data_IF_692811033809
#
_entry.id   IF_692811033809
#
_cell.length_a   1.000
_cell.length_b   1.000
_cell.length_c   1.000
_cell.angle_alpha   90.00
_cell.angle_beta   90.00
_cell.angle_gamma   90.00
#
_symmetry.space_group_name_H-M   'P 1'
#
loop_
_entity.id
_entity.type
_entity.pdbx_description
1 polymer ?
#
# COMPACT_ATOMS: atom_id res chain seq x y z
N UNK A 1 -18.35 13.95 8.90
CA UNK A 1 -17.21 14.08 8.73
C UNK A 1 -16.77 13.86 7.22
N UNK A 2 -15.98 14.18 6.53
CA UNK A 2 -15.73 13.72 5.15
C UNK A 2 -14.63 12.63 5.34
N UNK A 3 -14.14 11.37 4.19
CA UNK A 3 -12.92 10.44 4.81
C UNK A 3 -11.56 11.56 4.34
N UNK A 4 -10.75 11.38 5.20
CA UNK A 4 -9.26 11.77 5.29
C UNK A 4 -8.22 11.05 5.01
N UNK A 5 -8.36 9.56 5.49
CA UNK A 5 -7.40 8.84 5.88
C UNK A 5 -7.09 8.42 4.55
N UNK A 6 -6.12 7.97 4.12
CA UNK A 6 -5.49 7.44 2.82
C UNK A 6 -5.14 5.99 3.37
N UNK A 7 -5.17 4.91 2.34
CA UNK A 7 -5.14 3.64 2.91
C UNK A 7 -3.90 3.15 3.29
N UNK A 8 -2.55 3.72 2.76
CA UNK A 8 -1.30 3.59 3.22
C UNK A 8 -1.46 4.40 4.93
N UNK A 9 -1.82 4.96 4.72
CA UNK A 9 -2.06 5.91 6.65
C UNK A 9 -3.34 5.29 7.69
N UNK A 10 -4.04 4.66 6.70
CA UNK A 10 -4.93 2.93 7.77
C UNK A 10 -3.89 1.99 8.04
N UNK A 11 -3.08 1.65 6.71
CA UNK A 11 -2.42 0.35 7.18
C UNK A 11 -1.34 0.80 8.58
N UNK A 12 -0.79 2.31 8.35
CA UNK A 12 0.07 2.59 9.10
C UNK A 12 0.26 2.63 10.50
N UNK A 13 -1.43 3.05 11.07
CA UNK A 13 -2.48 3.15 12.15
C UNK A 13 -2.41 2.10 12.49
N UNK A 14 -3.19 0.66 11.57
CA UNK A 14 -3.12 -0.50 12.06
C UNK A 14 -1.65 -1.17 12.55
N UNK A 15 -0.53 -0.84 11.79
CA UNK A 15 0.84 -1.00 12.28
C UNK A 15 1.17 -0.92 13.77
N UNK A 16 0.68 0.81 14.19
CA UNK A 16 1.06 0.82 15.34
C UNK A 16 0.07 0.64 16.88
N UNK A 17 -1.64 0.36 16.14
CA UNK A 17 -2.08 -0.91 17.39
C UNK A 17 -0.68 -2.13 17.57
N UNK A 18 -0.77 -2.93 16.33
CA UNK A 18 -0.06 -4.01 16.83
C UNK A 18 1.24 -3.91 17.76
N UNK A 19 1.59 -2.50 17.37
CA UNK A 19 2.98 -2.13 18.28
C UNK A 19 2.78 -2.02 20.10
N UNK A 20 1.46 -1.74 20.31
CA UNK A 20 1.24 -1.27 21.44
C UNK A 20 0.64 -2.46 21.77
N UNK A 21 -0.17 -3.56 21.11
CA UNK A 21 -0.22 -4.79 21.47
C UNK A 21 0.64 -5.84 21.96
N UNK A 22 1.60 -5.70 21.27
CA UNK A 22 2.94 -6.80 21.49
C UNK A 22 3.65 -6.55 22.70
N UNK A 23 3.96 -4.62 22.29
CA UNK A 23 4.70 -3.99 23.84
C UNK A 23 3.87 -3.85 25.21
N UNK A 24 1.93 -4.68 25.46
CA UNK A 24 1.54 -4.58 26.64
C UNK A 24 1.90 -6.27 26.23
N UNK A 25 2.14 -7.63 25.59
CA UNK A 25 2.40 -8.65 26.11
C UNK A 25 3.68 -9.03 26.64
N UNK A 26 4.78 -8.03 26.26
CA UNK A 26 5.82 -8.45 26.73
C UNK A 26 6.57 -7.14 27.20
N UNK A 27 6.04 -5.96 28.08
CA UNK A 27 6.59 -5.20 28.62
C UNK A 27 5.66 -5.58 30.10
N UNK A 28 6.46 -5.35 31.16
CA UNK A 28 6.39 -5.68 32.30
C UNK A 28 6.01 -4.08 33.19
N UNK A 29 7.12 -3.36 32.52
CA UNK A 29 7.57 -1.93 32.96
C UNK A 29 6.45 -0.69 32.67
N UNK A 30 5.69 -0.06 33.47
CA UNK A 30 4.73 1.18 33.41
C UNK A 30 5.08 2.21 32.40
N UNK A 31 6.45 2.47 32.44
CA UNK A 31 6.77 3.85 32.22
C UNK A 31 7.30 3.61 31.03
N UNK A 32 7.45 2.38 30.50
CA UNK A 32 8.06 1.83 29.19
C UNK A 32 6.36 1.78 28.12
N UNK A 33 5.45 1.05 29.14
CA UNK A 33 4.13 1.09 27.71
C UNK A 33 3.61 2.38 28.08
N UNK A 34 3.76 3.30 29.10
CA UNK A 34 3.79 4.60 29.11
C UNK A 34 3.67 5.19 27.74
N UNK A 35 5.08 5.55 27.38
CA UNK A 35 6.26 5.71 26.48
C UNK A 35 5.66 5.11 25.22
N UNK A 36 5.60 4.03 25.22
CA UNK A 36 5.05 3.47 23.69
C UNK A 36 3.62 4.09 23.36
N UNK A 37 2.59 3.72 24.43
CA UNK A 37 1.03 4.51 23.92
C UNK A 37 1.30 6.10 23.40
N UNK A 38 2.25 6.88 23.97
CA UNK A 38 2.30 8.48 23.94
C UNK A 38 2.55 8.75 22.05
N UNK A 39 4.58 7.74 22.21
CA UNK A 39 4.70 7.69 20.34
C UNK A 39 4.27 7.24 19.50
N UNK A 40 3.52 6.18 20.33
CA UNK A 40 2.29 5.57 18.92
C UNK A 40 1.41 6.82 18.24
N UNK A 41 1.00 7.55 19.59
CA UNK A 41 0.06 8.76 19.23
C UNK A 41 0.42 9.80 18.38
N UNK A 42 1.46 9.83 18.85
CA UNK A 42 2.06 11.07 18.46
C UNK A 42 2.71 10.93 16.65
N UNK A 43 2.99 9.46 16.30
CA UNK A 43 3.10 9.08 14.83
C UNK A 43 1.82 9.42 14.08
N UNK A 44 0.97 8.44 14.78
CA UNK A 44 -0.37 8.72 14.10
C UNK A 44 -0.43 9.77 13.65
N UNK A 45 -0.51 11.26 14.61
CA UNK A 45 -0.85 12.05 14.70
C UNK A 45 0.20 13.25 13.44
N UNK A 46 1.19 12.36 13.35
CA UNK A 46 2.05 13.34 12.57
C UNK A 46 1.62 12.98 10.82
N UNK A 47 0.65 11.87 10.97
CA UNK A 47 0.96 11.66 9.28
C UNK A 47 -0.20 12.43 8.52
N UNK A 48 -0.85 13.49 9.16
CA UNK A 48 -1.65 14.49 8.60
C UNK A 48 -0.91 16.07 9.12
N UNK A 49 -0.82 16.70 8.22
CA UNK A 49 -0.54 18.10 8.17
C UNK A 49 -1.18 19.21 9.48
N UNK A 50 -2.67 18.46 8.76
CA UNK A 50 -3.57 19.41 9.59
C UNK A 50 -4.91 18.52 9.98
N UNK A 51 -5.27 18.58 10.88
CA UNK A 51 -6.25 17.54 11.35
C UNK A 51 -7.20 18.96 12.20
N UNK A 52 -8.64 18.47 11.76
CA UNK A 52 -9.46 19.05 12.75
C UNK A 52 -9.93 18.46 13.79
N UNK A 53 -10.44 19.28 14.90
CA UNK A 53 -10.66 19.07 16.77
C UNK A 53 -11.65 17.39 16.40
N UNK A 54 -12.29 17.16 15.52
CA UNK A 54 -13.15 15.85 15.52
C UNK A 54 -12.27 14.94 14.64
N UNK A 55 -11.26 15.31 13.89
CA UNK A 55 -10.74 13.73 13.35
C UNK A 55 -9.66 14.06 14.06
N UNK A 56 -9.12 14.74 14.92
CA UNK A 56 -8.00 14.47 16.51
C UNK A 56 -8.85 13.44 17.38
N UNK A 57 -10.17 13.89 17.83
CA UNK A 57 -10.81 13.01 18.92
C UNK A 57 -10.98 11.55 18.37
N UNK A 58 -11.13 11.41 16.75
CA UNK A 58 -11.68 9.97 16.14
C UNK A 58 -10.22 9.35 16.42
N UNK A 59 -8.81 9.63 16.28
CA UNK A 59 -7.68 9.22 16.26
C UNK A 59 -6.90 9.08 17.76
N UNK A 60 -7.38 9.97 18.53
CA UNK A 60 -6.77 9.41 20.05
C UNK A 60 -6.77 8.38 21.11
N UNK A 61 -8.08 7.91 20.48
CA UNK A 61 -8.22 6.12 21.35
C UNK A 61 -7.14 4.86 20.79
N UNK A 62 -5.98 5.35 19.63
CA UNK A 62 -4.98 4.72 19.49
C UNK A 62 -3.96 4.45 20.89
N UNK A 63 -3.72 5.31 21.60
CA UNK A 63 -3.35 5.14 22.47
C UNK A 63 -3.52 4.13 24.17
N UNK A 64 -5.06 3.90 23.68
CA UNK A 64 -5.86 3.25 24.73
C UNK A 64 -5.89 1.76 24.45
N UNK A 65 -5.26 1.57 23.39
CA UNK A 65 -5.07 -0.28 22.56
C UNK A 65 -3.83 -1.05 23.67
N UNK A 66 -4.96 -2.16 23.92
CA UNK A 66 -3.86 -3.27 24.89
C UNK A 66 -4.00 -4.62 24.35
N UNK A 67 -5.07 -4.54 23.67
CA UNK A 67 -5.65 -6.28 22.91
C UNK A 67 -5.82 -5.85 21.30
N UNK A 68 -6.31 -7.28 21.07
CA UNK A 68 -6.60 -7.08 19.53
C UNK A 68 -7.83 -6.83 19.40
N UNK A 69 -9.25 -7.15 20.18
CA UNK A 69 -10.45 -7.08 20.57
C UNK A 69 -10.45 -5.78 20.46
N UNK A 70 -10.12 -4.68 21.28
CA UNK A 70 -9.83 -3.21 20.94
C UNK A 70 -9.15 -2.56 19.69
N UNK A 71 -8.48 -3.21 19.24
CA UNK A 71 -7.67 -2.81 18.02
C UNK A 71 -8.78 -2.64 16.81
N UNK A 72 -9.01 -4.23 16.97
CA UNK A 72 -10.43 -4.65 15.99
C UNK A 72 -11.63 -3.08 16.03
N UNK A 73 -11.82 -3.09 17.45
CA UNK A 73 -13.01 -2.10 17.26
C UNK A 73 -12.92 -0.71 16.79
N UNK A 74 -11.35 -0.03 17.05
CA UNK A 74 -11.07 0.82 17.14
C UNK A 74 -10.89 1.26 15.36
N UNK A 75 -10.18 -0.01 14.69
CA UNK A 75 -9.94 0.36 13.46
C UNK A 75 -11.03 -0.05 12.76
N UNK A 76 -12.04 -0.71 13.29
CA UNK A 76 -13.60 -0.39 12.68
C UNK A 76 -14.32 0.70 12.26
N UNK A 77 -14.23 1.83 13.92
CA UNK A 77 -14.39 3.40 13.70
C UNK A 77 -13.72 3.87 12.73
N UNK A 78 -13.07 3.80 12.81
CA UNK A 78 -11.49 4.64 11.42
C UNK A 78 -11.85 4.32 9.55
N UNK A 79 -12.18 2.89 9.82
CA UNK A 79 -12.56 2.25 8.41
C UNK A 79 -13.86 3.12 7.33
N UNK A 80 -14.64 3.45 8.18
CA UNK A 80 -15.03 4.65 7.08
C UNK A 80 -14.70 5.79 6.09
N UNK A 81 -13.44 6.35 7.37
CA UNK A 81 -12.99 7.87 7.16
C UNK A 81 -12.08 7.61 6.07
N UNK A 82 -11.39 6.02 5.82
CA UNK A 82 -10.78 6.02 4.47
C UNK A 82 -11.52 6.36 3.02
N UNK A 83 -10.28 7.24 2.57
CA UNK A 83 -10.59 7.46 1.66
C UNK A 83 -10.20 6.30 0.17
N UNK A 84 -11.80 6.25 -0.82
CA UNK A 84 -11.18 4.86 -1.47
C UNK A 84 -10.73 5.16 -2.35
N UNK A 85 -9.41 4.03 -2.69
CA UNK A 85 -8.47 4.28 -4.36
C UNK A 85 -9.87 4.76 -5.42
N UNK A 86 -8.96 5.65 -6.50
CA UNK A 86 -9.68 5.94 -7.07
C UNK A 86 -10.07 4.96 -8.23
N UNK A 87 -11.65 4.94 -8.49
CA UNK A 87 -11.96 3.66 -9.34
C UNK A 87 -11.43 3.90 -10.70
N UNK A 88 -10.92 3.06 -11.10
CA UNK A 88 -9.58 2.71 -12.44
C UNK A 88 -11.07 2.33 -13.62
N UNK A 89 -11.39 3.11 -14.50
CA UNK A 89 -12.14 2.44 -15.62
C UNK A 89 -11.62 2.41 -16.52
N UNK A 90 -12.20 1.62 -17.95
CA UNK A 90 -11.35 0.77 -18.97
C UNK A 90 -10.66 2.24 -19.59
N UNK A 91 -11.42 2.76 -19.58
CA UNK A 91 -10.61 4.28 -20.48
C UNK A 91 -9.77 4.48 -20.00
N UNK A 92 -9.48 4.20 -18.67
CA UNK A 92 -7.59 5.08 -18.06
C UNK A 92 -7.24 3.90 -17.90
N UNK A 93 -7.42 2.90 -18.26
CA UNK A 93 -6.54 1.78 -18.40
C UNK A 93 -5.78 1.74 -19.58
N UNK A 94 -6.87 2.00 -20.69
CA UNK A 94 -6.37 1.82 -21.83
C UNK A 94 -5.43 3.36 -22.13
N UNK A 95 -5.94 4.44 -21.80
CA UNK A 95 -5.04 5.78 -21.83
C UNK A 95 -3.55 5.03 -21.07
N UNK A 96 -3.25 4.53 -19.89
CA UNK A 96 -2.45 4.26 -19.32
C UNK A 96 -1.74 2.62 -19.89
N UNK A 97 -1.76 2.29 -20.51
CA UNK A 97 -1.80 1.24 -21.40
C UNK A 97 -2.14 0.85 -22.68
N UNK A 98 -1.77 1.57 -23.92
CA UNK A 98 -1.84 2.24 -24.99
C UNK A 98 -1.78 1.10 -25.96
N UNK A 99 -0.46 0.28 -25.87
CA UNK A 99 0.10 -0.99 -26.69
C UNK A 99 -0.64 -2.14 -26.01
N UNK A 100 -1.48 -2.34 -25.25
CA UNK A 100 -2.00 -3.19 -24.59
C UNK A 100 -3.62 -3.52 -25.00
N UNK A 101 -3.65 -3.84 -26.38
CA UNK A 101 -4.96 -3.61 -27.16
C UNK A 101 -6.05 -4.62 -26.53
N UNK A 102 -6.12 -5.91 -25.79
CA UNK A 102 -6.66 -6.95 -25.63
C UNK A 102 -6.41 -6.84 -23.81
N UNK A 103 -6.19 -5.90 -23.50
CA UNK A 103 -6.16 -5.91 -21.50
C UNK A 103 -7.45 -5.56 -21.28
N UNK A 104 -8.35 -6.55 -20.51
CA UNK A 104 -9.18 -6.73 -19.49
C UNK A 104 -8.49 -5.64 -18.55
N UNK A 105 -9.99 -4.83 -17.96
CA UNK A 105 -9.88 -4.23 -16.66
C UNK A 105 -10.34 -5.56 -15.19
N UNK A 106 -9.53 -5.49 -14.09
CA UNK A 106 -9.66 -6.27 -13.73
C UNK A 106 -11.06 -5.94 -13.01
N UNK A 107 -11.51 -7.17 -12.50
CA UNK A 107 -13.07 -6.90 -11.78
C UNK A 107 -12.93 -6.39 -10.21
N UNK A 108 -13.08 -4.82 -10.73
CA UNK A 108 -12.43 -4.40 -9.17
C UNK A 108 -13.98 -4.43 -8.27
N UNK A 109 -15.11 -4.88 -8.47
CA UNK A 109 -16.53 -5.45 -7.74
C UNK A 109 -16.00 -5.92 -6.42
N UNK A 110 -15.45 -7.23 -6.62
CA UNK A 110 -14.85 -7.88 -5.43
C UNK A 110 -13.49 -7.40 -4.14
N UNK A 111 -12.69 -5.77 -4.71
CA UNK A 111 -12.03 -5.19 -4.29
C UNK A 111 -12.64 -3.75 -3.14
N UNK A 112 -12.43 -4.44 -1.93
CA UNK A 112 -12.47 -3.12 -1.00
C UNK A 112 -11.07 -1.94 -1.44
N UNK A 113 -12.05 -0.78 -2.33
CA UNK A 113 -10.63 0.29 -2.48
C UNK A 113 -10.23 0.96 -1.49
N UNK A 114 -10.86 1.10 -0.24
CA UNK A 114 -10.00 1.49 1.51
C UNK A 114 -9.02 0.46 1.55
N UNK A 115 -8.68 -0.47 1.24
CA UNK A 115 -7.61 -1.50 1.53
C UNK A 115 -6.96 -1.69 0.81
N UNK A 116 -6.66 -0.48 -0.56
CA UNK A 116 -5.70 -0.48 -1.41
C UNK A 116 -5.07 0.73 -1.38
N UNK A 117 -3.81 1.08 -1.84
CA UNK A 117 -3.11 1.65 -2.26
C UNK A 117 -2.38 2.20 -3.81
N UNK A 118 -2.67 0.95 -4.50
CA UNK A 118 -2.80 0.73 -5.70
C UNK A 118 -3.22 -0.30 -5.84
N UNK A 119 -3.41 -0.91 -7.56
CA UNK A 119 -4.19 -1.42 -7.85
C UNK A 119 -2.86 -2.65 -9.08
N UNK A 120 -3.18 -3.52 -8.85
CA UNK A 120 -1.80 -4.54 -9.00
C UNK A 120 -3.29 -5.87 -9.44
N UNK A 121 -2.63 -6.38 -10.39
CA UNK A 121 -3.04 -7.81 -10.87
C UNK A 121 -2.19 -8.52 -12.22
N UNK A 122 -2.72 -9.75 -12.59
CA UNK A 122 -1.82 -10.51 -13.35
C UNK A 122 -2.90 -10.63 -14.47
N UNK A 123 -2.80 -10.59 -15.63
CA UNK A 123 -3.18 -10.98 -17.19
C UNK A 123 -2.36 -12.26 -17.46
N UNK A 124 -2.69 -13.39 -17.60
CA UNK A 124 -2.76 -14.42 -17.97
C UNK A 124 -2.56 -14.65 -19.22
N UNK A 125 -3.06 -14.29 -20.16
CA UNK A 125 -3.22 -13.87 -21.80
C UNK A 125 -1.76 -13.03 -22.01
N UNK A 126 -1.17 -12.41 -21.46
CA UNK A 126 -0.10 -11.67 -21.76
C UNK A 126 1.07 -12.42 -20.64
N UNK A 127 0.76 -13.31 -20.15
CA UNK A 127 1.67 -13.65 -18.43
C UNK A 127 2.31 -12.01 -17.79
N UNK A 128 1.93 -11.45 -17.73
CA UNK A 128 2.70 -9.69 -17.82
C UNK A 128 1.52 -9.26 -16.25
N UNK A 129 2.52 -8.74 -15.06
CA UNK A 129 1.71 -8.37 -14.03
C UNK A 129 1.24 -6.83 -14.75
N UNK A 130 0.47 -6.05 -14.04
CA UNK A 130 -0.43 -4.92 -14.36
C UNK A 130 -0.03 -4.19 -12.88
N UNK A 131 0.41 -2.79 -13.15
CA UNK A 131 0.34 -2.04 -11.81
C UNK A 131 -0.32 -0.57 -11.94
N UNK A 132 -1.56 0.11 -10.82
CA UNK A 132 -1.58 1.53 -11.42
C UNK A 132 -1.51 2.04 -10.35
N UNK A 133 -1.00 2.85 -10.25
CA UNK A 133 -0.34 3.33 -8.49
C UNK A 133 -0.37 4.64 -8.53
N UNK A 134 -0.56 5.63 -7.86
CA UNK A 134 -0.42 7.40 -7.52
C UNK A 134 0.75 7.48 -7.26
N UNK A 135 1.07 8.72 -8.38
CA UNK A 135 2.58 9.29 -8.78
C UNK A 135 2.05 10.67 -8.88
N UNK A 136 2.86 11.46 -7.77
CA UNK A 136 2.68 13.32 -7.59
C UNK A 136 0.41 12.87 -7.80
N UNK A 137 0.81 13.86 -8.92
CA UNK A 137 -1.38 14.07 -8.98
C UNK A 137 -1.72 13.24 -10.17
N UNK A 138 -0.83 12.45 -10.32
CA UNK A 138 -1.39 11.40 -11.41
C UNK A 138 -1.47 10.14 -11.08
N UNK A 139 -2.26 9.11 -12.22
CA UNK A 139 -2.37 7.73 -11.66
C UNK A 139 -1.01 7.80 -12.65
N UNK A 140 -0.42 6.76 -12.21
CA UNK A 140 1.10 5.70 -13.40
C UNK A 140 0.60 4.14 -13.57
N UNK A 141 0.92 4.13 -14.72
CA UNK A 141 0.80 2.74 -14.90
C UNK A 141 1.89 1.91 -15.43
N UNK A 142 2.21 1.32 -14.44
CA UNK A 142 3.71 0.16 -14.67
C UNK A 142 3.25 -1.42 -15.29
N UNK A 143 3.69 -2.02 -16.04
CA UNK A 143 3.50 -3.35 -16.79
C UNK A 143 5.17 -4.02 -17.02
N UNK A 144 5.05 -5.34 -16.93
CA UNK A 144 5.94 -6.30 -16.97
C UNK A 144 6.00 -7.84 -16.60
N UNK A 145 6.75 -8.23 -16.63
CA UNK A 145 6.99 -10.16 -16.73
C UNK A 145 6.83 -9.77 -15.03
N UNK A 146 6.58 -11.04 -14.18
CA UNK A 146 6.65 -11.48 -13.10
C UNK A 146 6.96 -12.80 -13.32
N UNK A 147 8.79 -13.23 -12.14
CA UNK A 147 8.95 -14.34 -12.19
C UNK A 147 8.98 -14.85 -10.21
N UNK A 148 8.45 -15.99 -10.55
CA UNK A 148 8.63 -16.39 -8.73
C UNK A 148 10.21 -16.50 -8.18
N UNK A 149 10.12 -15.81 -7.17
CA UNK A 149 11.71 -16.20 -6.29
C UNK A 149 11.28 -17.76 -5.85
N UNK A 150 10.55 -18.39 -5.89
CA UNK A 150 10.23 -19.32 -4.60
C UNK A 150 11.16 -19.00 -3.86
N UNK A 151 10.77 -18.12 -3.12
CA UNK A 151 11.32 -17.61 -1.76
C UNK A 151 10.31 -16.52 -1.01
N UNK A 152 11.05 -16.38 0.32
CA UNK A 152 10.66 -15.35 0.91
C UNK A 152 12.11 -13.74 0.71
N UNK A 153 11.32 -12.35 0.32
CA UNK A 153 12.35 -11.22 0.47
C UNK A 153 11.49 -10.08 0.88
N UNK A 154 12.44 -9.28 1.18
CA UNK A 154 12.27 -7.60 1.25
C UNK A 154 11.23 -7.73 -0.08
N UNK A 155 10.31 -6.79 -0.36
CA UNK A 155 9.37 -6.22 -1.28
C UNK A 155 9.68 -4.84 -1.68
N UNK A 156 10.30 -4.54 -3.07
CA UNK A 156 10.13 -2.98 -2.99
C UNK A 156 9.31 -2.16 -2.85
N UNK A 157 8.12 -2.64 -2.90
CA UNK A 157 6.98 -1.80 -3.08
C UNK A 157 6.60 -1.25 -1.22
N UNK A 158 6.18 -2.42 -0.69
CA UNK A 158 5.51 -2.25 0.94
C UNK A 158 7.09 -3.09 1.70
N UNK A 159 8.50 -3.04 1.93
CA UNK A 159 9.59 -3.02 2.50
C UNK A 159 9.22 -3.93 3.43
N UNK A 160 8.30 -4.71 3.25
CA UNK A 160 8.06 -6.82 3.84
C UNK A 160 8.58 -7.68 3.85
N UNK A 161 9.16 -8.45 4.36
CA UNK A 161 9.27 -9.90 4.11
C UNK A 161 8.14 -10.58 3.97
N UNK A 162 8.37 -10.80 2.66
CA UNK A 162 7.39 -11.74 1.86
C UNK A 162 7.31 -12.52 0.90
N UNK A 163 6.35 -13.61 0.12
CA UNK A 163 6.51 -14.12 -0.87
C UNK A 163 6.54 -13.22 -2.17
N UNK A 164 8.26 -13.10 -2.93
CA UNK A 164 8.42 -11.83 -3.68
C UNK A 164 8.51 -12.35 -5.32
N UNK A 165 8.18 -12.05 -6.30
CA UNK A 165 8.75 -12.13 -7.80
C UNK A 165 9.52 -11.29 -7.95
N UNK A 166 10.84 -11.84 -9.05
CA UNK A 166 11.33 -10.27 -9.85
C UNK A 166 10.42 -9.86 -11.07
N UNK A 167 10.07 -8.85 -10.78
CA UNK A 167 9.41 -7.75 -11.68
C UNK A 167 10.04 -7.03 -12.59
N UNK A 168 9.55 -7.61 -13.86
CA UNK A 168 10.70 -6.74 -15.00
C UNK A 168 10.22 -5.85 -15.95
N UNK A 169 10.31 -4.70 -15.81
CA UNK A 169 9.76 -3.83 -17.14
C UNK A 169 10.42 -3.42 -18.07
N UNK A 170 10.24 -3.20 -19.27
CA UNK A 170 11.01 -3.06 -20.57
C UNK A 170 10.68 -1.72 -21.20
N UNK A 171 11.99 -1.00 -21.59
CA UNK A 171 11.38 -0.15 -21.74
C UNK A 171 12.63 0.06 -22.98
N UNK A 172 12.10 1.25 -24.31
CA UNK A 172 13.20 0.85 -25.31
C UNK A 172 14.18 1.96 -25.15
N UNK A 173 15.42 1.25 -25.21
CA UNK A 173 16.90 1.55 -25.17
C UNK A 173 17.00 3.00 -26.44
N UNK A 174 18.16 3.57 -26.20
CA UNK A 174 18.72 4.50 -26.97
C UNK A 174 19.15 4.43 -28.24
N UNK A 175 19.01 2.67 -28.37
CA UNK A 175 19.86 2.40 -29.63
C UNK A 175 18.25 1.94 -30.72
N UNK A 176 17.75 2.15 -31.60
CA UNK A 176 17.28 1.47 -32.45
C UNK A 176 16.81 0.28 -32.45
N UNK A 177 16.17 -0.84 -31.75
CA UNK A 177 16.00 -2.00 -31.86
C UNK A 177 16.87 -2.61 -30.06
N UNK A 178 17.36 -1.66 -29.50
CA UNK A 178 17.73 -2.52 -28.23
C UNK A 178 16.64 -2.19 -27.08
N UNK A 179 16.60 -2.40 -25.89
CA UNK A 179 15.69 -3.10 -24.98
C UNK A 179 16.49 -2.66 -23.81
N UNK A 180 15.92 -2.09 -22.46
CA UNK A 180 16.21 -1.96 -21.20
C UNK A 180 15.81 -2.11 -20.13
N UNK A 181 15.85 -3.49 -19.91
CA UNK A 181 15.07 -4.08 -18.85
C UNK A 181 15.73 -3.93 -17.26
N UNK A 182 14.82 -2.90 -16.42
CA UNK A 182 14.93 -2.89 -15.26
C UNK A 182 13.89 -3.72 -14.55
N UNK A 183 14.28 -4.00 -13.25
CA UNK A 183 13.24 -4.84 -12.16
C UNK A 183 13.97 -4.40 -10.45
N UNK A 184 12.91 -5.12 -9.96
CA UNK A 184 12.92 -5.44 -8.50
C UNK A 184 12.27 -6.51 -8.16
N UNK A 185 12.45 -7.19 -6.97
CA UNK A 185 11.56 -7.91 -6.11
C UNK A 185 10.40 -7.03 -5.56
N UNK A 186 9.11 -7.78 -5.61
CA UNK A 186 8.25 -7.08 -5.25
C UNK A 186 7.02 -8.07 -4.73
N UNK A 187 5.92 -8.05 -4.48
CA UNK A 187 5.28 -9.18 -3.49
C UNK A 187 4.53 -9.58 -5.18
N UNK A 188 4.23 -11.07 -4.74
CA UNK A 188 3.71 -12.06 -5.92
C UNK A 188 2.20 -11.76 -5.51
N UNK A 189 1.35 -11.46 -4.74
CA UNK A 189 -0.14 -11.37 -4.26
C UNK A 189 0.21 -9.60 -3.89
N UNK A 190 -0.74 -8.94 -4.81
CA UNK A 190 -0.61 -7.30 -5.12
C UNK A 190 -1.66 -7.03 -3.47
N UNK A 191 -2.96 -8.03 -2.87
CA UNK A 191 -3.50 -7.75 -2.22
C UNK A 191 -3.03 -7.64 -1.03
N UNK A 192 -2.21 -8.51 -0.63
CA UNK A 192 -0.84 -8.82 0.35
C UNK A 192 -0.32 -7.90 0.62
N UNK A 193 0.38 -7.53 -1.13
CA UNK A 193 1.45 -6.25 -0.59
C UNK A 193 0.70 -4.78 -0.48
N UNK A 194 -0.82 -4.40 -0.55
CA UNK A 194 -1.53 -3.60 -0.92
C UNK A 194 -1.37 -3.43 1.45
N UNK A 195 -1.87 -4.41 1.47
CA UNK A 195 -2.59 -4.43 3.53
C UNK A 195 -1.03 -3.86 4.42
N UNK A 196 0.55 -4.78 3.77
CA UNK A 196 1.96 -4.06 3.74
C UNK A 196 2.31 -3.33 3.61
N UNK A 197 1.73 -2.01 2.93
CA UNK A 197 1.55 -0.96 2.47
C UNK A 197 1.77 0.46 2.80
N UNK A 198 2.33 1.25 4.21
CA UNK A 198 2.18 2.05 4.95
C UNK A 198 3.14 3.07 4.74
N UNK A 199 3.56 3.78 3.37
CA UNK A 199 4.05 4.82 3.02
C UNK A 199 3.41 4.15 1.35
N UNK A 200 3.70 5.98 0.74
CA UNK A 200 3.82 5.26 -0.90
C UNK A 200 5.48 5.92 -1.88
N UNK A 201 5.90 6.34 -0.52
CA UNK A 201 8.13 6.86 -0.67
C UNK A 201 7.80 5.42 -1.76
N UNK A 202 7.98 4.33 -1.48
CA UNK A 202 9.12 2.95 -1.45
C UNK A 202 8.11 2.64 -3.47
N UNK A 203 6.67 2.89 -3.20
CA UNK A 203 6.25 2.60 -4.93
C UNK A 203 6.66 4.17 -5.62
N UNK A 204 6.63 4.92 -4.74
CA UNK A 204 7.52 6.30 -5.91
C UNK A 204 8.54 6.10 -6.42
N UNK A 205 9.49 5.34 -5.74
CA UNK A 205 11.10 5.16 -5.98
C UNK A 205 11.30 4.25 -6.95
N UNK A 206 10.21 3.20 -6.64
CA UNK A 206 9.79 2.08 -7.92
C UNK A 206 9.41 2.56 -8.85
N UNK A 207 8.78 3.51 -9.49
CA UNK A 207 8.27 4.23 -10.13
C UNK A 207 9.19 4.93 -11.34
N UNK A 208 9.81 6.01 -10.53
CA UNK A 208 10.77 6.53 -10.65
C UNK A 208 11.97 5.38 -11.36
N UNK A 209 12.84 4.61 -10.52
CA UNK A 209 13.89 3.87 -11.30
C UNK A 209 13.18 2.84 -12.22
N UNK A 210 11.99 2.42 -12.51
CA UNK A 210 11.75 1.36 -13.88
C UNK A 210 11.08 2.20 -15.28
N UNK A 211 10.71 3.45 -14.83
CA UNK A 211 10.65 4.21 -16.45
C UNK A 211 11.64 4.95 -16.66
#
# INVERSE_FOLDING_TARGET
MEPFIRSEQYNFIKSQTQILINGHATANDKDVIKTLKTVAKERVLSLFSDLSEEQKQLLDPVDTIKDPAQAEVFLLQIKPFVIPFKEVTEKTIKKLFPKAKKLKAPLLENIDLREISYLGWDDVGSGKKFIIAPHHTKLTGLHGTIKPANKKGICAICSRFEEVGMFMSETKGTVQGTFIKKGNYICLDSMKCNQNVTTLDKMTDLIERLK
#
